data_IF_549948119165
#
_entry.id   IF_549948119165
#
_cell.length_a   1.000
_cell.length_b   1.000
_cell.length_c   1.000
_cell.angle_alpha   90.00
_cell.angle_beta   90.00
_cell.angle_gamma   90.00
#
_symmetry.space_group_name_H-M   'P 1'
#
loop_
_entity.id
_entity.type
_entity.pdbx_description
1 polymer ?
#
# COMPACT_ATOMS: atom_id res chain seq x y z
N UNK A 1 -36.43 36.29 -26.93
CA UNK A 1 -36.10 35.39 -26.54
C UNK A 1 -35.77 34.18 -27.27
N UNK A 2 -33.78 35.01 -27.37
CA UNK A 2 -33.15 34.07 -28.15
C UNK A 2 -31.59 34.55 -27.26
N UNK A 3 -30.72 33.17 -27.07
CA UNK A 3 -29.74 33.61 -26.65
C UNK A 3 -29.36 33.10 -25.06
N UNK A 4 -30.63 32.93 -24.02
CA UNK A 4 -30.13 32.52 -22.50
C UNK A 4 -30.62 31.14 -22.48
N UNK A 5 -31.02 30.01 -23.55
CA UNK A 5 -30.91 28.76 -23.56
C UNK A 5 -29.57 28.55 -23.95
N UNK A 6 -28.85 28.92 -25.00
CA UNK A 6 -27.50 28.44 -25.24
C UNK A 6 -26.75 28.85 -23.67
N UNK A 7 -26.66 29.98 -23.27
CA UNK A 7 -25.97 30.72 -22.27
C UNK A 7 -26.32 29.36 -21.13
N UNK A 8 -27.45 28.99 -20.92
CA UNK A 8 -27.33 27.76 -19.72
C UNK A 8 -26.70 26.76 -19.85
N UNK A 9 -27.24 26.02 -21.15
CA UNK A 9 -26.50 24.95 -21.21
C UNK A 9 -24.68 25.39 -21.26
N UNK A 10 -24.34 26.08 -21.55
CA UNK A 10 -22.56 26.50 -21.47
C UNK A 10 -22.33 26.16 -20.16
N UNK A 11 -22.95 27.33 -19.26
CA UNK A 11 -22.96 27.35 -17.83
C UNK A 11 -23.24 26.03 -17.07
N UNK A 12 -23.83 25.12 -17.51
CA UNK A 12 -24.12 23.59 -17.21
C UNK A 12 -22.48 22.68 -17.64
N UNK A 13 -22.39 22.87 -18.87
CA UNK A 13 -21.35 22.01 -19.46
C UNK A 13 -19.92 22.71 -18.74
N UNK A 14 -19.69 23.80 -18.43
CA UNK A 14 -19.10 24.54 -17.73
C UNK A 14 -18.56 23.59 -16.50
N UNK A 15 -19.62 23.27 -15.81
CA UNK A 15 -19.76 23.10 -14.06
C UNK A 15 -19.44 21.70 -14.26
N UNK A 16 -20.12 21.04 -15.22
CA UNK A 16 -19.62 19.21 -15.63
C UNK A 16 -18.10 19.24 -15.83
N UNK A 17 -17.59 20.06 -16.70
CA UNK A 17 -15.96 20.21 -17.31
C UNK A 17 -14.87 20.36 -15.50
N UNK A 18 -15.87 21.28 -14.69
CA UNK A 18 -15.01 21.31 -13.55
C UNK A 18 -14.77 20.21 -12.62
N UNK A 19 -16.06 19.18 -12.47
CA UNK A 19 -16.13 18.38 -11.88
C UNK A 19 -14.83 17.21 -12.29
N UNK A 20 -15.04 16.93 -13.87
CA UNK A 20 -14.24 15.99 -14.45
C UNK A 20 -12.74 16.07 -14.11
N UNK A 21 -12.03 17.28 -13.92
CA UNK A 21 -11.27 18.10 -13.95
C UNK A 21 -10.58 17.62 -12.71
N UNK A 22 -11.38 17.95 -11.35
CA UNK A 22 -10.84 17.21 -10.28
C UNK A 22 -10.88 16.18 -9.53
N UNK A 23 -11.56 15.25 -10.64
CA UNK A 23 -11.37 13.63 -10.58
C UNK A 23 -9.82 13.31 -11.20
N UNK A 24 -9.26 14.22 -11.72
CA UNK A 24 -8.53 14.02 -12.38
C UNK A 24 -7.11 14.65 -11.30
N UNK A 25 -7.66 15.76 -10.86
CA UNK A 25 -6.51 16.17 -9.81
C UNK A 25 -6.77 15.40 -8.82
N UNK A 26 -7.67 14.72 -8.18
CA UNK A 26 -7.49 13.98 -6.63
C UNK A 26 -7.80 12.27 -6.89
N UNK A 27 -7.74 11.86 -7.82
CA UNK A 27 -7.64 10.62 -8.34
C UNK A 27 -8.86 9.95 -7.73
N UNK A 28 -9.22 8.59 -8.22
CA UNK A 28 -10.30 7.72 -7.94
C UNK A 28 -10.14 7.88 -5.67
N UNK A 29 -11.21 8.26 -5.16
CA UNK A 29 -11.48 7.85 -4.03
C UNK A 29 -10.91 6.52 -3.15
N UNK A 30 -10.50 5.97 -2.26
CA UNK A 30 -9.83 5.07 -1.98
C UNK A 30 -11.12 3.87 -1.58
N UNK A 31 -10.89 2.53 -2.38
CA UNK A 31 -12.28 1.67 -1.93
C UNK A 31 -12.34 1.26 -0.67
N UNK A 32 -12.63 1.99 -0.02
CA UNK A 32 -13.15 1.44 1.78
C UNK A 32 -13.69 0.44 1.80
N UNK A 33 -14.23 -0.45 0.88
CA UNK A 33 -14.98 -1.55 0.51
C UNK A 33 -14.10 -2.69 0.49
N UNK A 34 -13.18 -2.88 -0.18
CA UNK A 34 -12.96 -3.92 -1.04
C UNK A 34 -11.11 -4.15 -0.23
N UNK A 35 -10.59 -2.71 0.19
CA UNK A 35 -9.00 -2.28 0.76
C UNK A 35 -9.03 -3.36 2.47
N UNK A 36 -8.30 -3.61 2.04
CA UNK A 36 -7.53 -4.54 4.24
C UNK A 36 -6.29 -3.49 4.39
N UNK A 37 -6.27 -2.86 5.67
CA UNK A 37 -4.58 -2.61 6.19
C UNK A 37 -3.91 -3.54 6.33
N UNK A 38 -2.89 -3.74 5.84
CA UNK A 38 -1.84 -4.55 6.68
C UNK A 38 -0.67 -4.00 7.08
N UNK A 39 -0.59 -3.33 8.32
CA UNK A 39 0.53 -3.01 8.80
C UNK A 39 1.61 -3.91 9.83
N UNK A 40 2.41 -3.58 10.20
CA UNK A 40 3.31 -4.56 10.96
C UNK A 40 4.79 -3.40 11.53
N UNK A 41 5.81 -4.35 12.06
CA UNK A 41 6.96 -3.94 11.96
C UNK A 41 8.05 -5.26 12.10
N UNK A 42 9.53 -5.23 11.40
CA UNK A 42 10.42 -6.05 11.02
C UNK A 42 11.88 -5.98 11.91
N UNK A 43 11.23 -6.75 12.23
CA UNK A 43 13.02 -6.87 13.11
C UNK A 43 14.03 -7.70 13.00
N UNK A 44 15.60 -8.40 12.92
CA UNK A 44 16.37 -8.59 13.31
C UNK A 44 16.19 -9.89 14.23
N UNK A 45 16.15 -11.48 13.86
CA UNK A 45 15.40 -12.22 14.56
C UNK A 45 16.87 -12.48 15.73
N UNK A 46 18.55 -11.92 14.87
CA UNK A 46 19.30 -12.06 16.06
C UNK A 46 19.63 -11.26 16.96
N UNK A 47 19.49 -9.92 16.61
CA UNK A 47 19.49 -8.66 17.58
C UNK A 47 18.30 -7.98 18.29
N UNK A 48 16.96 -8.49 17.52
CA UNK A 48 15.89 -7.78 17.67
C UNK A 48 15.45 -6.36 17.56
N UNK A 49 16.90 -5.88 16.66
CA UNK A 49 16.86 -4.58 16.17
C UNK A 49 15.64 -4.32 14.77
N UNK A 50 15.20 -3.51 14.71
CA UNK A 50 14.08 -2.79 13.96
C UNK A 50 15.30 -2.93 12.19
N UNK A 51 14.56 -3.07 11.33
CA UNK A 51 15.66 -3.70 10.17
C UNK A 51 14.63 -2.35 9.30
N UNK A 52 15.55 -1.31 8.36
CA UNK A 52 14.83 -0.22 7.88
C UNK A 52 15.16 -1.07 6.61
N UNK A 53 14.23 -0.42 5.62
CA UNK A 53 14.67 -0.54 3.92
C UNK A 53 14.07 -2.22 3.60
N UNK A 54 13.69 -2.75 4.42
CA UNK A 54 12.61 -4.03 3.51
C UNK A 54 11.81 -3.90 2.75
N UNK A 55 11.75 -4.48 1.79
CA UNK A 55 10.31 -4.40 0.53
C UNK A 55 9.70 -5.31 1.27
N UNK A 56 7.71 -4.68 1.43
CA UNK A 56 7.01 -5.39 1.39
C UNK A 56 5.74 -5.42 0.36
N UNK A 57 5.35 -6.35 0.46
CA UNK A 57 4.65 -7.07 -0.65
C UNK A 57 3.77 -8.00 -0.86
N UNK A 58 2.38 -7.69 -1.75
CA UNK A 58 1.43 -8.49 -1.82
C UNK A 58 2.36 -9.98 -3.18
N UNK A 59 2.42 -11.08 -2.40
CA UNK A 59 2.68 -12.22 -3.49
C UNK A 59 1.87 -12.16 -4.90
N UNK A 60 2.66 -11.84 -5.98
CA UNK A 60 1.61 -12.04 -7.62
C UNK A 60 1.21 -10.68 -7.79
N UNK A 61 1.28 -9.73 -6.96
CA UNK A 61 1.05 -7.78 -7.35
C UNK A 61 2.90 -7.60 -7.06
N UNK A 62 2.95 -7.69 -8.33
CA UNK A 62 4.85 -7.05 -8.12
C UNK A 62 4.46 -5.05 -8.47
N UNK A 63 3.00 -4.84 -8.92
CA UNK A 63 3.26 -3.39 -9.25
C UNK A 63 3.47 -2.11 -7.94
N UNK A 64 2.89 -3.09 -6.39
CA UNK A 64 2.91 -1.93 -5.32
C UNK A 64 3.59 -2.73 -4.25
N UNK A 65 4.45 -2.22 -3.85
CA UNK A 65 5.21 -2.24 -2.47
C UNK A 65 5.37 -0.87 -1.78
N UNK A 66 5.83 -1.26 -0.36
CA UNK A 66 6.17 -0.21 0.63
C UNK A 66 7.76 -0.85 1.19
N UNK A 67 8.54 0.01 1.38
CA UNK A 67 9.80 -0.26 2.61
C UNK A 67 9.75 0.27 3.99
N UNK A 68 10.17 -0.91 4.68
CA UNK A 68 10.38 -0.30 6.34
C UNK A 68 10.98 1.30 6.54
N UNK A 69 10.84 1.79 7.34
CA UNK A 69 11.16 2.83 8.10
C UNK A 69 12.04 2.71 8.70
N UNK A 70 12.71 3.83 9.23
CA UNK A 70 13.82 3.56 10.88
C UNK A 70 13.74 2.83 11.79
N UNK A 71 12.06 2.97 11.91
CA UNK A 71 11.47 2.33 12.79
C UNK A 71 11.52 0.61 12.74
N UNK A 72 11.40 0.33 11.27
CA UNK A 72 11.25 -1.02 11.00
C UNK A 72 9.58 -1.08 10.59
N UNK A 73 9.22 -0.19 10.59
CA UNK A 73 7.39 -0.16 10.74
C UNK A 73 7.18 -0.05 8.96
N UNK A 74 6.23 -0.69 8.45
CA UNK A 74 5.32 -0.41 7.75
C UNK A 74 3.64 -0.26 7.82
N UNK A 75 3.04 -0.16 6.15
CA UNK A 75 1.96 0.01 6.16
C UNK A 75 1.19 -0.01 5.02
N UNK A 76 0.54 -0.78 4.53
CA UNK A 76 -0.07 -1.02 3.05
C UNK A 76 -1.45 -1.19 3.13
N UNK A 77 -1.91 -0.94 1.87
CA UNK A 77 -3.40 -1.33 1.73
C UNK A 77 -3.43 -2.51 0.53
N UNK A 78 -3.82 -3.94 0.44
CA UNK A 78 -4.25 -4.71 0.30
C UNK A 78 -5.45 -5.55 -0.15
N UNK A 79 -6.11 -5.86 -1.30
CA UNK A 79 -7.38 -6.55 -1.31
C UNK A 79 -7.97 -7.38 -0.41
N UNK A 80 -8.93 -7.64 0.09
CA UNK A 80 -9.29 -8.33 0.93
C UNK A 80 -9.30 -10.03 0.27
N UNK A 81 -8.24 -10.84 0.26
CA UNK A 81 -8.23 -12.42 -0.15
C UNK A 81 -8.38 -12.93 1.16
N UNK A 82 -8.70 -14.30 0.96
CA UNK A 82 -8.84 -15.08 2.59
C UNK A 82 -7.41 -15.53 2.66
N UNK A 83 -6.34 -15.87 2.00
CA UNK A 83 -5.17 -16.00 1.78
C UNK A 83 -4.43 -15.12 1.37
N UNK A 84 -4.02 -13.95 1.61
CA UNK A 84 -3.15 -12.98 1.62
C UNK A 84 -1.99 -13.55 1.79
N UNK A 85 -0.73 -13.66 0.78
CA UNK A 85 0.74 -13.90 1.04
C UNK A 85 1.33 -12.81 0.99
N UNK A 86 2.08 -12.41 2.35
CA UNK A 86 3.15 -11.20 1.99
C UNK A 86 4.23 -11.37 2.29
N UNK A 87 5.14 -10.83 1.77
CA UNK A 87 6.80 -10.60 1.13
C UNK A 87 7.33 -9.71 1.73
N UNK A 88 8.37 -10.71 2.36
CA UNK A 88 9.35 -9.43 2.75
C UNK A 88 10.53 -9.62 2.88
N UNK A 89 11.27 -8.64 1.67
CA UNK A 89 12.52 -9.27 1.03
C UNK A 89 13.49 -7.58 0.81
N UNK A 90 14.58 -8.57 1.22
CA UNK A 90 15.83 -7.65 1.53
C UNK A 90 16.39 -7.29 -0.65
N UNK A 91 16.12 -5.99 -0.32
CA UNK A 91 16.80 -5.15 -1.70
C UNK A 91 17.96 -4.33 -1.31
N UNK A 92 18.48 -3.68 -0.44
CA UNK A 92 19.19 -2.82 -0.59
C UNK A 92 20.56 -3.03 -0.08
N UNK A 93 20.58 -4.74 0.33
CA UNK A 93 21.88 -6.07 -0.13
C UNK A 93 22.43 -5.83 1.63
N UNK A 94 23.32 -4.99 1.82
CA UNK A 94 24.19 -4.82 3.27
C UNK A 94 24.28 -3.33 3.98
N UNK A 95 23.78 -2.97 3.63
CA UNK A 95 23.56 -1.34 3.60
C UNK A 95 22.46 -1.44 5.07
N UNK A 96 21.86 -1.60 5.20
CA UNK A 96 20.72 -2.33 6.82
C UNK A 96 21.09 -3.56 7.10
N UNK A 97 21.73 -4.30 6.86
CA UNK A 97 22.15 -6.19 7.21
C UNK A 97 21.87 -6.80 5.92
N UNK A 98 22.10 -7.68 6.24
CA UNK A 98 21.70 -8.83 5.08
C UNK A 98 20.78 -10.15 5.77
N UNK A 99 19.44 -10.02 4.77
CA UNK A 99 18.54 -10.65 5.57
C UNK A 99 17.65 -11.54 4.70
N UNK A 100 17.69 -12.76 4.82
CA UNK A 100 16.96 -13.87 4.12
C UNK A 100 15.43 -13.32 4.22
N UNK A 101 14.63 -13.61 2.42
CA UNK A 101 13.55 -12.94 2.30
C UNK A 101 12.37 -14.04 3.28
N UNK A 102 11.26 -13.69 3.50
CA UNK A 102 10.09 -14.40 4.28
C UNK A 102 9.02 -14.06 3.19
N UNK A 103 8.25 -15.48 3.80
CA UNK A 103 6.64 -14.63 2.89
C UNK A 103 5.71 -15.59 3.75
N UNK A 104 5.08 -14.55 4.24
CA UNK A 104 4.01 -15.23 5.28
C UNK A 104 2.44 -14.92 4.96
N UNK A 105 1.88 -16.08 4.73
CA UNK A 105 0.34 -16.36 4.48
C UNK A 105 -0.39 -15.76 5.93
N UNK A 106 -1.51 -14.84 5.35
CA UNK A 106 -2.34 -14.04 6.02
C UNK A 106 -4.03 -14.78 5.95
N UNK A 107 -4.36 -15.44 6.86
CA UNK A 107 -5.50 -16.43 6.72
C UNK A 107 -6.44 -15.16 7.72
N UNK A 108 -6.64 -13.80 7.27
CA UNK A 108 -7.29 -13.64 8.67
C UNK A 108 -7.93 -12.31 7.47
N UNK A 109 -9.40 -12.39 7.45
CA UNK A 109 -10.07 -11.61 6.82
C UNK A 109 -10.84 -10.01 7.43
N UNK A 110 -10.18 -10.11 8.36
CA UNK A 110 -10.12 -8.45 8.79
C UNK A 110 -9.94 -7.12 8.40
N UNK A 111 -10.68 -6.43 8.57
CA UNK A 111 -10.31 -4.76 7.80
C UNK A 111 -8.97 -4.30 8.23
N UNK A 112 -8.05 -4.43 9.34
CA UNK A 112 -7.09 -4.48 9.55
C UNK A 112 -5.78 -5.43 10.37
N UNK A 113 -4.57 -5.84 9.79
CA UNK A 113 -3.95 -6.62 10.51
C UNK A 113 -2.95 -6.40 10.90
N UNK A 114 -1.91 -6.44 12.09
CA UNK A 114 -0.81 -6.17 12.35
C UNK A 114 0.41 -7.43 12.10
N UNK A 115 1.43 -7.46 11.72
CA UNK A 115 2.29 -8.15 11.38
C UNK A 115 3.52 -8.03 12.49
N UNK A 116 3.81 -8.97 13.37
CA UNK A 116 5.47 -8.89 13.80
C UNK A 116 6.11 -10.31 12.89
N UNK A 117 7.22 -9.11 12.74
CA UNK A 117 7.87 -10.04 11.79
C UNK A 117 9.95 -10.06 12.13
N UNK A 118 10.13 -11.01 12.30
CA UNK A 118 11.68 -11.31 12.72
C UNK A 118 12.26 -11.78 11.40
N UNK A 119 13.20 -11.24 10.90
CA UNK A 119 14.22 -11.75 9.83
C UNK A 119 15.49 -12.55 10.15
N UNK A 120 15.63 -13.50 9.53
CA UNK A 120 16.91 -14.58 9.57
C UNK A 120 18.21 -13.64 8.97
N UNK A 121 19.29 -13.92 9.11
CA UNK A 121 20.67 -12.85 8.57
C UNK A 121 21.03 -14.05 7.34
N UNK A 122 21.39 -13.71 6.31
CA UNK A 122 21.60 -14.40 5.32
C UNK A 122 23.37 -14.71 5.62
N UNK A 123 23.54 -16.26 5.78
CA UNK A 123 24.54 -16.54 6.14
C UNK A 123 26.02 -16.34 5.05
#
# INVERSE_FOLDING_TARGET
>A
MKNNRIRNVLKGLSFTSAMFIFQACYGTPQDFGYDRLVEGQVTSETTGLPIKGIKVSVAGDNSYYVTTDDEGKFLMYSEKFENLVVGFEDIDGAENGSFRDLFKTVEDISESVYLEIALKDKL
#
